data_IF_579484086055
#
_entry.id   IF_579484086055
#
_cell.length_a   1.000
_cell.length_b   1.000
_cell.length_c   1.000
_cell.angle_alpha   90.00
_cell.angle_beta   90.00
_cell.angle_gamma   90.00
#
_symmetry.space_group_name_H-M   'P 1'
#
loop_
_entity.id
_entity.type
_entity.pdbx_description
1 polymer ?
#
# COMPACT_ATOMS: atom_id res chain seq x y z
N UNK A 1 -2.53 -43.18 -19.70
CA UNK A 1 -1.90 -42.59 -18.53
C UNK A 1 -3.11 -42.53 -17.95
N UNK A 2 -2.88 -43.27 -16.38
CA UNK A 2 -4.08 -43.01 -15.18
C UNK A 2 -4.07 -42.22 -14.63
N UNK A 3 -5.72 -41.80 -14.05
CA UNK A 3 -6.46 -40.87 -13.42
C UNK A 3 -5.52 -40.08 -12.36
N UNK A 4 -5.11 -41.45 -11.67
CA UNK A 4 -4.44 -41.40 -10.54
C UNK A 4 -2.97 -40.79 -10.49
N UNK A 5 -2.35 -40.88 -11.43
CA UNK A 5 -0.88 -40.21 -11.62
C UNK A 5 -0.83 -38.95 -11.99
N UNK A 6 -1.77 -38.45 -12.72
CA UNK A 6 -2.23 -37.43 -13.18
C UNK A 6 -2.72 -36.47 -12.49
N UNK A 7 -3.78 -36.96 -11.13
CA UNK A 7 -3.83 -36.01 -9.98
C UNK A 7 -2.94 -36.08 -9.10
N UNK A 8 -1.72 -36.69 -9.05
CA UNK A 8 -0.58 -36.66 -7.97
C UNK A 8 0.45 -35.76 -9.19
N UNK A 9 0.75 -35.92 -9.77
CA UNK A 9 1.37 -34.98 -10.74
C UNK A 9 1.11 -33.30 -10.42
N UNK A 10 0.09 -33.10 -9.94
CA UNK A 10 -0.76 -32.06 -10.19
C UNK A 10 -0.84 -31.32 -9.06
N UNK A 11 -1.22 -32.17 -7.63
CA UNK A 11 -0.94 -31.67 -6.47
C UNK A 11 0.28 -31.68 -5.84
N UNK A 12 1.38 -32.74 -6.88
CA UNK A 12 2.49 -32.21 -6.04
C UNK A 12 3.32 -31.41 -6.80
N UNK A 13 2.70 -30.70 -7.84
CA UNK A 13 3.52 -29.80 -8.51
C UNK A 13 2.68 -28.47 -7.79
N UNK A 14 2.27 -28.26 -7.23
CA UNK A 14 1.15 -27.13 -7.19
C UNK A 14 1.84 -27.06 -5.83
N UNK A 15 1.97 -27.97 -4.71
CA UNK A 15 2.50 -27.88 -3.19
C UNK A 15 4.11 -27.80 -3.49
N UNK A 16 4.43 -28.11 -4.59
CA UNK A 16 6.35 -27.71 -4.75
C UNK A 16 6.20 -26.19 -5.63
N UNK A 17 5.62 -25.40 -5.70
CA UNK A 17 5.72 -24.25 -6.08
C UNK A 17 5.23 -23.32 -5.04
N UNK A 18 6.59 -22.35 -5.13
CA UNK A 18 6.63 -21.01 -4.55
C UNK A 18 5.41 -20.21 -4.23
N UNK A 19 4.34 -20.35 -2.75
CA UNK A 19 3.15 -19.77 -3.11
C UNK A 19 3.51 -17.99 -2.92
N UNK A 20 4.35 -17.48 -4.11
CA UNK A 20 4.47 -16.44 -4.72
C UNK A 20 3.20 -15.72 -4.71
N UNK A 21 2.38 -15.51 -3.33
CA UNK A 21 1.64 -14.28 -2.96
C UNK A 21 2.50 -13.19 -2.84
N UNK A 22 2.61 -12.08 -4.18
CA UNK A 22 3.41 -10.94 -4.33
C UNK A 22 2.00 -10.63 -3.81
N UNK A 23 2.05 -9.72 -2.77
CA UNK A 23 1.25 -8.90 -2.12
C UNK A 23 2.22 -7.46 -2.99
N UNK A 24 0.99 -6.36 -3.46
CA UNK A 24 1.50 -5.46 -3.79
C UNK A 24 1.89 -4.88 -2.80
N UNK A 25 3.46 -4.18 -2.61
CA UNK A 25 3.90 -3.06 -1.82
C UNK A 25 3.11 -2.05 -1.65
N UNK A 26 2.28 -2.04 -0.79
CA UNK A 26 1.10 -0.78 0.07
C UNK A 26 1.88 0.63 -0.16
N UNK A 27 1.61 0.74 -1.90
CA UNK A 27 1.92 2.34 -1.87
C UNK A 27 1.32 3.26 -1.05
N UNK A 28 2.92 4.00 -0.62
CA UNK A 28 2.36 5.70 0.39
C UNK A 28 1.09 6.26 -0.49
N UNK A 29 0.12 6.68 0.35
CA UNK A 29 -0.58 7.75 -0.51
C UNK A 29 -0.02 8.96 -0.69
N UNK A 30 -0.26 10.09 -2.21
CA UNK A 30 -0.13 11.13 -2.34
C UNK A 30 -1.15 12.27 -2.72
N UNK A 31 -0.71 13.07 -1.53
CA UNK A 31 -2.07 14.15 -0.85
C UNK A 31 -1.72 15.65 -1.53
N UNK A 32 -2.38 16.02 -2.11
CA UNK A 32 -2.49 17.26 -3.29
C UNK A 32 -2.97 18.31 -2.17
N UNK A 33 -2.26 19.09 -1.97
CA UNK A 33 -3.03 20.13 -0.96
C UNK A 33 -2.44 21.80 -1.40
N UNK A 34 -4.16 22.39 -2.36
CA UNK A 34 -3.47 23.64 -2.90
C UNK A 34 -4.24 24.61 -2.25
N UNK A 35 -3.89 25.84 -2.09
CA UNK A 35 -4.45 26.63 -1.01
C UNK A 35 -4.03 28.29 -2.17
N UNK A 36 -5.40 28.96 -2.02
CA UNK A 36 -4.73 30.05 -2.81
C UNK A 36 -4.02 31.35 -1.80
N UNK A 37 -2.89 30.95 -1.68
CA UNK A 37 -1.67 31.91 -0.87
C UNK A 37 -0.62 31.89 -1.09
N UNK A 38 0.36 32.09 -0.80
CA UNK A 38 1.81 31.64 -0.91
C UNK A 38 2.66 32.02 0.08
N UNK A 39 2.98 31.08 0.58
CA UNK A 39 4.05 30.77 1.56
C UNK A 39 3.35 30.18 2.47
N UNK A 40 4.06 29.52 4.00
CA UNK A 40 3.30 28.91 4.80
C UNK A 40 2.19 29.61 5.95
N UNK A 41 1.22 28.94 6.07
CA UNK A 41 -0.05 29.19 6.81
C UNK A 41 -0.44 28.79 8.00
N UNK A 42 -0.97 29.08 9.24
CA UNK A 42 -1.34 28.65 10.42
C UNK A 42 -2.41 27.47 9.74
N UNK A 43 -3.35 27.47 8.56
CA UNK A 43 -4.15 26.38 7.92
C UNK A 43 -3.18 24.83 7.45
N UNK A 44 -1.71 25.26 7.31
CA UNK A 44 -0.74 24.31 6.78
C UNK A 44 -0.77 23.20 8.01
N UNK A 45 -0.03 23.90 9.37
CA UNK A 45 0.03 23.35 10.69
C UNK A 45 -1.20 22.77 11.00
N UNK A 46 -2.08 23.46 11.20
CA UNK A 46 -3.57 22.42 11.66
C UNK A 46 -3.93 21.54 10.54
N UNK A 47 -3.98 21.52 9.66
CA UNK A 47 -3.96 20.95 8.53
C UNK A 47 -3.09 19.06 8.34
N UNK A 48 -1.94 19.28 9.11
CA UNK A 48 -1.20 18.45 9.44
C UNK A 48 -0.96 17.58 10.43
N UNK A 49 -2.26 18.67 11.34
CA UNK A 49 -1.78 18.27 13.12
C UNK A 49 -3.13 17.26 12.55
N UNK A 50 -4.61 17.76 12.18
CA UNK A 50 -5.73 16.42 11.75
C UNK A 50 -5.59 15.77 11.15
N UNK A 51 -4.34 15.35 10.30
CA UNK A 51 -4.38 13.81 9.92
C UNK A 51 -3.28 13.37 10.73
N UNK A 52 -2.52 13.59 11.66
CA UNK A 52 -2.18 13.15 12.57
C UNK A 52 -2.42 12.56 13.80
N UNK A 53 -4.27 13.51 14.34
CA UNK A 53 -5.18 12.31 14.96
C UNK A 53 -5.87 11.38 14.21
N UNK A 54 -5.75 11.65 12.88
CA UNK A 54 -6.64 10.34 11.85
C UNK A 54 -5.26 9.19 12.06
N UNK A 55 -4.05 9.18 12.35
CA UNK A 55 -3.17 8.37 11.96
C UNK A 55 -1.78 8.81 10.72
N UNK A 56 -2.40 9.42 10.28
CA UNK A 56 -1.24 9.91 9.21
C UNK A 56 -0.40 11.18 9.46
N UNK A 57 0.75 10.56 8.63
CA UNK A 57 1.78 11.37 9.21
C UNK A 57 2.59 11.31 8.35
N UNK A 58 3.00 12.76 7.74
CA UNK A 58 3.96 13.43 6.19
C UNK A 58 5.47 12.64 6.36
N UNK A 59 5.39 11.95 5.62
CA UNK A 59 6.95 11.33 5.15
C UNK A 59 6.82 10.11 5.79
N UNK A 60 5.63 9.66 6.54
CA UNK A 60 5.83 7.62 7.30
C UNK A 60 4.69 7.11 6.93
N UNK A 61 3.84 7.90 6.33
CA UNK A 61 2.87 6.59 5.23
C UNK A 61 1.65 7.28 4.86
N UNK A 62 2.05 8.94 4.54
CA UNK A 62 1.60 10.00 3.08
C UNK A 62 2.59 10.68 3.28
N UNK A 63 2.98 11.18 1.89
CA UNK A 63 3.22 12.83 1.35
C UNK A 63 2.15 13.39 0.56
N UNK A 64 2.88 14.84 0.98
CA UNK A 64 1.78 16.03 0.92
C UNK A 64 2.61 17.04 -0.66
N UNK A 65 1.79 17.44 -1.46
CA UNK A 65 2.48 18.10 -2.40
C UNK A 65 1.42 19.50 -2.45
#
# INVERSE_FOLDING_TARGET
MNRRTFIGSIAGGLLAAPLAARGQAKKVPLVGYLIERSGPTSFDEAFRRGLRELGYTEGRNIVIE
#
